data_IF_665657848121
#
_entry.id   IF_665657848121
#
_cell.length_a   1.000
_cell.length_b   1.000
_cell.length_c   1.000
_cell.angle_alpha   90.00
_cell.angle_beta   90.00
_cell.angle_gamma   90.00
#
_symmetry.space_group_name_H-M   'P 1'
#
loop_
_entity.id
_entity.type
_entity.pdbx_description
1 polymer ?
#
# COMPACT_ATOMS: atom_id res chain seq x y z
N UNK A 1 1.21 -24.43 -11.10
CA UNK A 1 0.93 -24.79 -9.82
C UNK A 1 0.17 -24.53 -9.47
N UNK A 2 -1.07 -24.63 -9.11
CA UNK A 2 -2.13 -24.27 -8.66
C UNK A 2 -1.96 -24.01 -7.36
N UNK A 3 -2.66 -23.11 -6.77
CA UNK A 3 -2.16 -22.18 -5.32
C UNK A 3 -3.67 -23.52 -5.01
N UNK A 4 -3.90 -24.26 -3.56
CA UNK A 4 -4.61 -24.71 -2.70
C UNK A 4 -5.64 -24.03 -2.44
N UNK A 5 -6.91 -23.70 -2.36
CA UNK A 5 -7.92 -22.95 -1.81
C UNK A 5 -7.80 -22.10 -0.78
N UNK A 6 -7.11 -23.02 -0.02
CA UNK A 6 -7.00 -22.80 1.94
C UNK A 6 -5.52 -21.87 1.49
N UNK A 7 -4.69 -21.89 0.84
CA UNK A 7 -3.85 -21.30 0.96
C UNK A 7 -4.22 -19.56 0.18
N UNK A 8 -4.92 -19.40 -1.20
CA UNK A 8 -5.46 -18.33 -1.50
C UNK A 8 -5.70 -17.38 -0.21
N UNK A 9 -7.40 -18.08 0.34
CA UNK A 9 -7.87 -17.64 1.14
C UNK A 9 -7.25 -16.96 2.78
N UNK A 10 -5.85 -17.28 2.77
CA UNK A 10 -5.04 -17.27 3.91
C UNK A 10 -3.97 -16.21 3.04
N UNK A 11 -3.79 -16.28 2.25
CA UNK A 11 -3.12 -15.03 1.22
C UNK A 11 -3.77 -13.65 1.17
N UNK A 12 -5.25 -13.92 0.94
CA UNK A 12 -6.26 -13.03 0.93
C UNK A 12 -6.32 -11.86 2.31
N UNK A 13 -6.69 -12.98 3.83
CA UNK A 13 -6.18 -12.47 5.20
C UNK A 13 -5.52 -11.78 5.30
N UNK A 14 -4.01 -12.03 4.80
CA UNK A 14 -2.77 -11.49 5.12
C UNK A 14 -3.28 -9.98 4.37
N UNK A 15 -3.21 -9.98 2.79
CA UNK A 15 -3.67 -8.72 2.06
C UNK A 15 -4.39 -7.67 2.82
N UNK A 16 -5.52 -8.14 3.49
CA UNK A 16 -6.54 -7.36 3.87
C UNK A 16 -6.00 -6.68 5.42
N UNK A 17 -5.05 -7.37 6.20
CA UNK A 17 -4.49 -7.32 7.45
C UNK A 17 -3.24 -6.26 7.24
N UNK A 18 -1.89 -6.38 6.12
CA UNK A 18 -1.77 -4.96 5.62
C UNK A 18 -2.09 -3.76 4.90
N UNK A 19 -3.28 -3.85 4.44
CA UNK A 19 -3.98 -2.82 4.44
C UNK A 19 -4.79 -2.42 5.03
N UNK A 20 -5.09 -2.93 6.52
CA UNK A 20 -5.58 -2.33 8.03
C UNK A 20 -4.16 -1.46 8.28
N UNK A 21 -3.11 -2.52 8.36
CA UNK A 21 -1.54 -1.35 8.59
C UNK A 21 -1.49 -0.17 8.20
N UNK A 22 -1.46 -0.29 6.47
CA UNK A 22 -0.99 0.93 6.13
C UNK A 22 -2.31 2.02 6.68
N UNK A 23 -3.15 1.62 6.40
CA UNK A 23 -4.35 2.65 7.20
C UNK A 23 -4.11 3.05 8.40
N UNK A 24 -3.53 2.36 9.17
CA UNK A 24 -2.70 3.21 10.50
C UNK A 24 -1.39 3.59 10.72
N UNK A 25 -0.71 4.01 9.73
CA UNK A 25 0.91 4.18 9.30
C UNK A 25 0.83 5.72 9.67
N UNK A 26 -0.10 6.09 9.05
CA UNK A 26 -0.08 7.76 9.72
C UNK A 26 -0.60 7.93 10.94
N UNK A 27 -0.81 7.27 12.31
CA UNK A 27 -0.49 7.61 13.60
C UNK A 27 0.76 6.72 14.53
N UNK A 28 1.01 6.17 13.27
CA UNK A 28 2.57 5.59 14.05
C UNK A 28 3.87 5.18 13.39
N UNK A 29 4.26 5.32 12.14
CA UNK A 29 4.45 4.98 11.21
C UNK A 29 5.26 3.74 11.08
N UNK A 30 5.41 3.36 12.27
CA UNK A 30 6.12 1.84 12.56
C UNK A 30 5.23 0.73 11.65
N UNK A 31 3.90 0.85 12.09
CA UNK A 31 2.75 0.13 10.74
C UNK A 31 2.94 -0.17 9.58
N UNK A 32 3.13 1.07 8.94
CA UNK A 32 3.42 0.51 7.66
C UNK A 32 5.00 -0.17 7.10
N UNK A 33 5.72 0.34 8.05
CA UNK A 33 7.01 -0.65 7.70
C UNK A 33 6.48 -2.11 8.08
N UNK A 34 5.88 -2.49 8.99
CA UNK A 34 5.65 -3.70 9.24
C UNK A 34 4.95 -3.96 7.99
N UNK A 35 3.62 -3.64 7.60
CA UNK A 35 3.36 -3.80 6.26
C UNK A 35 4.25 -4.26 4.97
N UNK A 36 4.99 -3.27 4.87
CA UNK A 36 5.93 -3.41 3.88
C UNK A 36 6.80 -4.83 3.66
N UNK A 37 7.12 -5.05 4.77
CA UNK A 37 8.35 -6.07 4.94
C UNK A 37 7.34 -7.53 4.56
N UNK A 38 5.83 -7.28 5.52
CA UNK A 38 5.25 -8.77 5.51
C UNK A 38 4.84 -8.69 3.68
N UNK A 39 4.33 -7.77 2.93
CA UNK A 39 4.24 -7.40 1.33
C UNK A 39 5.49 -8.53 0.82
N UNK A 40 6.68 -8.06 0.86
CA UNK A 40 7.62 -8.30 0.43
C UNK A 40 7.65 -10.16 0.78
N UNK A 41 7.62 -10.32 2.29
CA UNK A 41 8.11 -11.71 2.51
C UNK A 41 6.94 -12.14 1.76
N UNK A 42 5.68 -12.08 1.35
CA UNK A 42 4.83 -13.11 1.21
C UNK A 42 4.02 -12.98 -0.40
N UNK A 43 5.31 -12.53 -0.75
CA UNK A 43 4.49 -11.95 -2.72
C UNK A 43 5.35 -13.02 -3.46
N UNK A 44 6.61 -13.56 -2.50
CA UNK A 44 7.19 -15.07 -3.19
C UNK A 44 5.76 -16.16 -3.11
N UNK A 45 5.13 -16.58 -2.04
CA UNK A 45 4.46 -17.28 -1.71
C UNK A 45 2.54 -17.01 -2.67
N UNK A 46 2.89 -15.80 -3.12
CA UNK A 46 1.23 -15.49 -4.20
C UNK A 46 1.90 -15.59 -5.82
N UNK A 47 3.68 -15.71 -5.91
CA UNK A 47 3.91 -16.32 -7.56
C UNK A 47 2.99 -17.36 -8.24
N UNK A 48 2.43 -16.59 -9.24
CA UNK A 48 1.65 -17.40 -9.98
C UNK A 48 0.13 -17.20 -9.97
N UNK A 49 -0.40 -16.48 -8.65
CA UNK A 49 -2.16 -16.23 -8.59
C UNK A 49 -1.85 -15.11 -9.11
N UNK A 50 -3.42 -14.20 -9.15
CA UNK A 50 -3.88 -12.90 -8.99
C UNK A 50 -3.52 -12.29 -8.19
N UNK A 51 -3.42 -12.94 -6.87
CA UNK A 51 -2.59 -12.23 -5.55
C UNK A 51 -1.53 -10.86 -5.66
N UNK A 52 -0.38 -11.98 -6.38
CA UNK A 52 0.61 -11.41 -6.78
C UNK A 52 1.10 -10.07 -6.90
N UNK A 53 -0.04 -9.41 -8.05
CA UNK A 53 -0.54 -8.14 -8.04
C UNK A 53 -0.91 -7.30 -6.84
N UNK A 54 -1.19 -7.85 -5.62
CA UNK A 54 -2.07 -6.76 -4.94
C UNK A 54 -0.70 -6.65 -4.20
N UNK A 55 0.40 -7.73 -3.66
CA UNK A 55 1.30 -7.60 -2.82
C UNK A 55 2.49 -6.07 -3.56
N UNK A 56 2.38 -6.30 -4.76
CA UNK A 56 3.16 -5.57 -5.33
C UNK A 56 2.76 -4.16 -5.43
N UNK A 57 1.23 -4.31 -5.53
CA UNK A 57 0.86 -2.70 -5.72
C UNK A 57 0.59 -1.96 -4.39
N UNK A 58 0.63 -2.87 -3.30
CA UNK A 58 0.68 -2.14 -1.53
C UNK A 58 2.84 -1.74 -1.71
N UNK A 59 3.38 -2.39 -2.08
CA UNK A 59 4.94 -1.69 -2.37
C UNK A 59 5.30 -0.96 -2.75
N UNK A 60 4.56 -0.71 -4.05
CA UNK A 60 4.79 0.30 -4.93
C UNK A 60 3.93 1.46 -4.01
N UNK A 61 2.80 1.30 -3.96
CA UNK A 61 2.09 2.45 -3.31
C UNK A 61 2.68 3.01 -1.68
N UNK A 62 3.70 2.17 -0.97
CA UNK A 62 4.36 2.66 0.12
C UNK A 62 5.88 3.50 -0.58
N UNK A 63 6.43 2.90 -1.13
CA UNK A 63 7.63 3.63 -1.60
C UNK A 63 7.71 4.86 -2.32
N UNK A 64 6.52 4.89 -3.55
CA UNK A 64 5.87 5.98 -3.64
C UNK A 64 5.48 7.35 -2.92
N UNK A 65 4.34 6.90 -2.27
CA UNK A 65 3.88 7.82 -0.66
C UNK A 65 5.47 8.50 -0.11
N UNK A 66 6.28 7.25 0.43
CA UNK A 66 7.35 7.88 1.42
C UNK A 66 8.50 8.76 0.46
N UNK A 67 8.55 8.47 -0.75
CA UNK A 67 9.53 9.75 -2.06
C UNK A 67 8.42 10.88 -2.01
N UNK A 68 6.81 10.89 -2.14
CA UNK A 68 5.83 11.76 -2.47
C UNK A 68 6.16 12.69 -0.89
N UNK A 69 5.95 11.80 0.79
CA UNK A 69 6.18 12.48 2.14
C UNK A 69 7.39 13.29 2.18
N UNK A 70 8.85 12.56 1.82
CA UNK A 70 9.92 13.67 1.71
C UNK A 70 9.89 15.17 0.57
N UNK A 71 9.55 14.69 -0.19
CA UNK A 71 9.00 16.04 -1.51
C UNK A 71 8.41 16.81 -0.88
N UNK A 72 7.24 16.71 -0.19
CA UNK A 72 5.89 17.54 0.15
C UNK A 72 7.10 18.08 1.34
N UNK A 73 7.62 17.39 2.46
CA UNK A 73 8.44 18.33 3.89
C UNK A 73 9.32 19.08 2.90
N UNK A 74 10.22 18.66 2.21
CA UNK A 74 10.67 19.64 1.81
C UNK A 74 10.31 20.63 0.88
N UNK A 75 9.10 20.37 0.61
CA UNK A 75 8.38 21.80 -0.27
C UNK A 75 8.10 22.78 0.81
N UNK A 76 7.67 22.57 1.98
CA UNK A 76 6.42 22.84 3.03
C UNK A 76 8.17 23.72 3.65
N UNK A 77 8.66 22.92 4.07
CA UNK A 77 9.73 23.79 5.07
C UNK A 77 10.76 25.32 3.95
N UNK A 78 11.50 24.17 2.84
CA UNK A 78 12.38 25.30 2.28
C UNK A 78 11.77 26.38 1.07
N UNK A 79 10.59 26.09 0.65
CA UNK A 79 9.63 26.60 -0.72
C UNK A 79 8.69 27.43 -0.19
N UNK A 80 7.42 26.93 0.42
CA UNK A 80 6.20 27.76 0.69
C UNK A 80 5.34 26.53 1.44
N UNK A 81 5.55 27.36 2.83
CA UNK A 81 4.21 26.51 3.76
C UNK A 81 3.13 25.98 2.99
N UNK A 82 2.64 27.51 2.46
CA UNK A 82 1.16 26.88 1.54
C UNK A 82 0.93 26.09 0.37
N UNK A 83 1.83 25.91 -0.13
CA UNK A 83 2.26 24.97 -1.24
C UNK A 83 2.38 23.63 -0.38
N UNK A 84 3.42 23.59 0.25
CA UNK A 84 3.14 21.67 1.29
C UNK A 84 2.25 21.30 1.18
N UNK A 85 1.45 22.27 2.45
CA UNK A 85 0.43 22.00 2.49
C UNK A 85 -0.94 21.39 1.36
N UNK A 86 -0.59 22.07 -0.07
CA UNK A 86 -1.66 21.76 -1.01
C UNK A 86 -1.29 20.30 -1.11
N UNK A 87 0.24 20.35 -1.85
CA UNK A 87 0.44 19.17 -2.52
C UNK A 87 -0.04 17.73 -1.59
N UNK A 88 0.86 18.21 0.04
CA UNK A 88 0.87 17.09 0.88
C UNK A 88 -0.90 16.80 0.91
N UNK A 89 -2.08 17.67 1.14
CA UNK A 89 -3.27 17.01 0.90
C UNK A 89 -3.54 16.30 -0.50
N UNK A 90 -2.79 16.84 -1.58
CA UNK A 90 -2.97 15.82 -2.54
C UNK A 90 -2.34 14.42 -2.84
N UNK A 91 -0.85 14.97 -2.26
CA UNK A 91 -0.42 12.80 -2.09
C UNK A 91 -1.54 12.12 -0.81
N UNK A 92 -2.00 12.52 -0.13
CA UNK A 92 -2.70 12.68 0.88
C UNK A 92 -4.04 11.82 -0.11
N UNK A 93 -4.57 12.45 -0.53
CA UNK A 93 -5.95 12.10 -1.24
C UNK A 93 -5.31 10.84 -2.32
N UNK A 94 -4.47 11.32 -2.93
CA UNK A 94 -3.85 9.75 -3.68
C UNK A 94 -3.82 8.84 -2.94
N UNK A 95 -2.97 8.77 -2.18
CA UNK A 95 -2.88 7.31 -1.62
C UNK A 95 -4.10 6.75 -0.85
N UNK A 96 -4.85 7.22 -0.21
CA UNK A 96 -6.60 6.94 0.08
C UNK A 96 -7.55 6.01 -1.20
N UNK A 97 -6.98 6.76 -1.93
CA UNK A 97 -7.28 6.22 -3.50
C UNK A 97 -6.76 5.24 -3.61
N UNK A 98 -5.55 5.12 -3.85
CA UNK A 98 -4.56 3.53 -4.09
C UNK A 98 -4.48 2.20 -2.97
N UNK A 99 -5.10 2.96 -1.52
CA UNK A 99 -5.66 2.16 -0.93
C UNK A 99 -6.97 1.66 -0.72
N UNK A 100 -7.94 2.45 -1.22
CA UNK A 100 -9.50 2.13 -1.49
C UNK A 100 -9.49 1.17 -2.91
N UNK A 101 -8.79 1.88 -3.91
CA UNK A 101 -8.89 1.08 -5.35
C UNK A 101 -8.13 -0.60 -5.10
N UNK A 102 -6.92 -0.73 -3.96
CA UNK A 102 -6.59 -1.81 -3.53
C UNK A 102 -7.60 -3.16 -2.93
N UNK A 103 -8.35 -2.33 -1.92
CA UNK A 103 -9.08 -3.52 -1.19
C UNK A 103 -10.60 -3.59 -2.29
N UNK A 104 -10.95 -2.76 -2.98
CA UNK A 104 -12.11 -2.94 -3.12
C UNK A 104 -11.83 -3.99 -4.57
N UNK A 105 -10.79 -3.89 -5.30
CA UNK A 105 -10.11 -5.30 -6.48
C UNK A 105 -10.14 -6.00 -5.76
N UNK A 106 -9.42 -6.55 -4.38
CA UNK A 106 -9.08 -7.85 -3.62
C UNK A 106 -10.51 -8.08 -3.34
N UNK A 107 -11.54 -7.64 -2.82
CA UNK A 107 -12.43 -8.03 -2.64
C UNK A 107 -13.43 -8.46 -3.81
N UNK A 108 -13.56 -7.88 -4.57
CA UNK A 108 -14.23 -7.97 -6.16
C UNK A 108 -13.77 -9.19 -6.66
N UNK A 109 -12.39 -10.21 -6.18
CA UNK A 109 -11.32 -10.90 -6.75
C UNK A 109 -10.54 -10.61 -8.29
N UNK A 110 -10.64 -9.15 -8.34
CA UNK A 110 -9.43 -8.70 -9.53
C UNK A 110 -8.36 -8.55 -9.14
N UNK A 111 -7.13 -8.84 -10.48
CA UNK A 111 -6.51 -9.12 -10.44
C UNK A 111 -5.78 -7.36 -10.46
N UNK A 112 -4.76 -6.88 -9.74
CA UNK A 112 -3.67 -5.71 -10.15
C UNK A 112 -2.57 -5.82 -10.75
N UNK A 113 -2.13 -4.59 -11.46
CA UNK A 113 -0.78 -5.11 -12.36
C UNK A 113 0.05 -4.08 -11.78
#
# INVERSE_FOLDING_TARGET
MESSPDKEKSLRKILLFCYALYGLFFFTGIAGIVAVIVDYVKRSDARGTWLEGHFSWQIKTFWIFLVLFFLTTFIYKYLSHTLGWLVGAAVLAWYFYRLYKGVMALIGHKALA
#
